data_IF_514778821595
#
_entry.id   IF_514778821595
#
_cell.length_a   1.000
_cell.length_b   1.000
_cell.length_c   1.000
_cell.angle_alpha   90.00
_cell.angle_beta   90.00
_cell.angle_gamma   90.00
#
_symmetry.space_group_name_H-M   'P 1'
#
loop_
_entity.id
_entity.type
_entity.pdbx_description
1 polymer ?
#
# COMPACT_ATOMS: atom_id res chain seq x y z
N UNK A 1 10.93 1.83 7.72
CA UNK A 1 10.88 2.36 9.00
C UNK A 1 12.14 3.69 8.42
N UNK A 2 13.32 3.34 9.00
CA UNK A 2 14.51 4.31 8.79
C UNK A 2 14.26 4.99 7.03
N UNK A 3 13.73 4.32 6.40
CA UNK A 3 13.88 5.52 5.09
C UNK A 3 12.50 6.52 5.42
N UNK A 4 11.70 6.21 5.76
CA UNK A 4 10.78 7.00 5.66
C UNK A 4 11.16 8.24 7.07
N UNK A 5 11.76 7.69 8.09
CA UNK A 5 11.79 8.67 9.27
C UNK A 5 13.17 9.38 8.47
N UNK A 6 14.18 8.97 7.05
CA UNK A 6 14.94 9.80 6.71
C UNK A 6 14.77 11.25 6.31
N UNK A 7 13.30 10.77 5.38
CA UNK A 7 12.76 11.49 4.70
C UNK A 7 12.24 12.55 5.42
N UNK A 8 11.90 12.55 6.59
CA UNK A 8 11.21 13.55 7.23
C UNK A 8 12.43 14.26 7.62
N UNK A 9 13.85 14.24 8.02
CA UNK A 9 14.55 15.22 7.86
C UNK A 9 15.20 15.90 6.25
N UNK A 10 14.81 15.92 5.32
CA UNK A 10 15.22 16.30 4.22
C UNK A 10 13.81 17.82 4.02
N UNK A 11 14.16 18.51 3.22
CA UNK A 11 13.08 19.57 2.88
C UNK A 11 11.87 19.01 1.80
N UNK A 12 11.95 17.52 1.68
CA UNK A 12 10.69 17.51 0.88
C UNK A 12 9.03 17.57 1.67
N UNK A 13 8.29 17.96 0.77
CA UNK A 13 6.87 18.15 0.85
C UNK A 13 6.33 17.15 0.67
N UNK A 14 6.75 16.34 -0.54
CA UNK A 14 5.73 15.30 -0.55
C UNK A 14 7.21 14.13 -0.98
N UNK A 15 5.91 12.89 -0.38
CA UNK A 15 7.31 11.49 -0.23
C UNK A 15 6.45 10.89 -1.38
N UNK A 16 7.14 10.11 -2.00
CA UNK A 16 6.83 8.91 -2.79
C UNK A 16 7.44 7.38 -2.61
N UNK A 17 6.71 6.55 -1.75
CA UNK A 17 7.05 5.33 -2.09
C UNK A 17 6.96 4.10 -3.35
N UNK A 18 7.69 3.90 -3.31
CA UNK A 18 7.60 2.78 -4.53
C UNK A 18 8.93 1.59 -4.43
N UNK A 19 8.68 0.61 -4.65
CA UNK A 19 9.23 -0.57 -4.93
C UNK A 19 10.62 -0.34 -6.06
N UNK A 20 12.09 -0.98 -6.01
CA UNK A 20 12.90 -0.41 -6.79
C UNK A 20 13.18 -1.58 -7.79
N UNK A 21 12.65 -2.39 -8.12
CA UNK A 21 12.76 -3.74 -8.75
C UNK A 21 12.16 -3.62 -10.57
N UNK A 22 11.72 -2.05 -10.73
CA UNK A 22 11.80 -1.93 -12.24
C UNK A 22 10.12 -2.44 -12.29
N UNK A 23 9.33 -2.44 -11.24
CA UNK A 23 8.01 -3.17 -11.93
C UNK A 23 7.18 -1.37 -11.97
N UNK A 24 7.35 -0.84 -11.34
CA UNK A 24 6.28 0.70 -11.30
C UNK A 24 7.43 1.36 -12.33
N UNK A 25 6.09 2.48 -12.93
CA UNK A 25 6.82 3.34 -13.87
C UNK A 25 7.07 4.81 -12.99
N UNK A 26 8.11 5.32 -13.02
CA UNK A 26 8.20 6.22 -12.17
C UNK A 26 7.26 7.78 -12.89
N UNK A 27 7.14 7.61 -13.93
CA UNK A 27 6.63 8.60 -14.57
C UNK A 27 4.77 8.73 -14.05
N UNK A 28 4.47 8.00 -13.41
CA UNK A 28 2.96 7.56 -12.63
C UNK A 28 2.86 8.88 -11.51
N UNK A 29 4.04 9.09 -10.85
CA UNK A 29 4.21 9.97 -9.95
C UNK A 29 3.49 11.41 -10.24
N UNK A 30 3.74 11.88 -11.69
CA UNK A 30 3.25 13.20 -12.23
C UNK A 30 1.91 12.54 -12.38
N UNK A 31 1.22 11.76 -12.25
CA UNK A 31 -0.74 11.50 -12.43
C UNK A 31 -0.93 11.76 -10.67
N UNK A 32 -0.27 11.09 -9.60
CA UNK A 32 -0.67 10.93 -8.57
C UNK A 32 -0.52 12.20 -7.55
N UNK A 33 1.29 12.71 -7.62
CA UNK A 33 1.24 14.44 -7.28
C UNK A 33 -0.03 15.46 -7.78
N UNK A 34 -0.51 15.37 -8.34
CA UNK A 34 -1.88 16.75 -8.39
C UNK A 34 -3.16 16.39 -7.90
N UNK A 35 -3.50 15.02 -7.07
CA UNK A 35 -4.46 14.62 -6.64
C UNK A 35 -4.65 14.56 -4.97
N UNK A 36 -3.29 15.30 -4.34
CA UNK A 36 -2.84 15.44 -3.28
C UNK A 36 -3.18 16.69 -3.28
N UNK A 37 -3.81 17.61 -4.12
CA UNK A 37 -4.61 18.78 -3.98
C UNK A 37 -6.15 18.98 -3.56
N UNK A 38 -6.44 17.38 -3.08
CA UNK A 38 -8.23 16.99 -2.54
C UNK A 38 -7.87 15.99 -1.95
N UNK A 39 -6.65 15.67 -1.67
CA UNK A 39 -6.40 13.98 -0.68
C UNK A 39 -5.12 14.22 -0.04
N UNK A 40 -4.75 13.87 1.11
CA UNK A 40 -3.61 13.30 1.71
C UNK A 40 -2.51 12.50 1.52
N UNK A 41 -3.48 11.15 0.76
CA UNK A 41 -2.45 10.09 -0.01
C UNK A 41 -3.07 9.26 -0.81
N UNK A 42 -2.25 9.34 -1.74
CA UNK A 42 -2.36 8.67 -3.49
C UNK A 42 -2.17 7.50 -2.70
N UNK A 43 -2.90 6.38 -3.41
CA UNK A 43 -2.43 4.71 -3.92
C UNK A 43 -2.37 4.50 -5.15
N UNK A 44 -1.27 4.11 -5.64
CA UNK A 44 -1.91 3.39 -6.86
C UNK A 44 -2.52 2.01 -6.68
N UNK A 45 -2.93 1.90 -7.89
CA UNK A 45 -3.65 0.19 -8.29
C UNK A 45 -3.54 -0.26 -9.45
N UNK A 46 -3.04 -1.41 -8.79
CA UNK A 46 -2.62 -2.28 -10.40
C UNK A 46 -3.62 -3.58 -11.24
N UNK A 47 -4.74 -3.53 -10.28
CA UNK A 47 -6.19 -4.02 -10.31
C UNK A 47 -7.07 -3.30 -10.88
N UNK A 48 -6.96 -2.00 -11.47
CA UNK A 48 -8.26 -1.06 -11.48
C UNK A 48 -8.11 -0.70 -13.47
N UNK A 49 -6.58 -1.35 -13.85
CA UNK A 49 -6.43 -1.61 -15.56
C UNK A 49 -6.01 -2.73 -16.14
N UNK A 50 -6.23 -2.63 -17.30
CA UNK A 50 -6.10 -4.13 -18.04
C UNK A 50 -4.65 -3.98 -18.69
N UNK A 51 -4.19 -3.21 -18.70
CA UNK A 51 -2.90 -2.57 -18.84
C UNK A 51 -1.60 -3.09 -18.02
N UNK A 52 -1.80 -4.47 -17.24
CA UNK A 52 -0.66 -4.33 -16.48
C UNK A 52 0.64 -5.26 -17.97
N UNK A 53 1.32 -5.21 -17.72
CA UNK A 53 2.30 -5.92 -18.74
C UNK A 53 2.81 -7.37 -17.67
N UNK A 54 2.94 -7.09 -16.57
CA UNK A 54 2.96 -8.37 -15.81
C UNK A 54 2.46 -9.45 -15.56
N UNK A 55 2.90 -10.53 -16.04
CA UNK A 55 1.95 -11.27 -16.03
C UNK A 55 1.36 -12.67 -14.75
N UNK A 56 1.80 -11.86 -13.95
CA UNK A 56 1.51 -12.24 -12.82
C UNK A 56 -0.09 -11.69 -12.00
N UNK A 57 0.19 -10.43 -12.87
CA UNK A 57 -1.23 -10.16 -12.45
C UNK A 57 -2.27 -10.08 -13.68
N UNK A 58 -1.85 -10.98 -14.01
CA UNK A 58 -2.53 -11.79 -15.15
C UNK A 58 -3.59 -13.31 -14.89
N UNK A 59 -2.55 -13.78 -13.56
CA UNK A 59 -3.23 -15.27 -12.91
C UNK A 59 -4.24 -14.83 -12.39
N UNK A 60 -5.45 -15.36 -12.52
CA UNK A 60 -6.63 -14.92 -12.05
C UNK A 60 -6.75 -15.51 -10.46
N UNK A 61 -5.77 -16.74 -9.95
CA UNK A 61 -5.54 -16.87 -8.69
C UNK A 61 -5.18 -15.71 -8.12
N UNK A 62 -4.14 -14.89 -8.04
CA UNK A 62 -3.42 -13.31 -7.07
C UNK A 62 -4.74 -12.59 -7.69
N UNK A 63 -5.13 -12.25 -8.78
CA UNK A 63 -6.19 -10.87 -9.08
C UNK A 63 -7.38 -11.41 -8.06
N UNK A 64 -7.83 -12.39 -8.22
CA UNK A 64 -8.91 -12.43 -7.31
C UNK A 64 -8.87 -12.81 -5.68
N UNK A 65 -7.18 -13.52 -5.20
CA UNK A 65 -6.93 -13.30 -4.03
C UNK A 65 -6.73 -11.66 -3.44
N UNK A 66 -6.12 -10.88 -4.53
CA UNK A 66 -5.92 -9.15 -4.27
C UNK A 66 -7.33 -8.22 -3.79
N UNK A 67 -8.00 -9.23 -4.89
CA UNK A 67 -9.79 -8.18 -4.86
C UNK A 67 -10.17 -8.97 -3.44
N UNK A 68 -10.13 -9.90 -3.23
CA UNK A 68 -10.59 -10.55 -1.69
C UNK A 68 -10.32 -9.84 -0.54
N UNK A 69 -8.66 -9.45 -0.34
CA UNK A 69 -7.97 -9.22 0.14
C UNK A 69 -8.77 -7.52 0.58
N UNK A 70 -8.52 -6.72 -0.71
CA UNK A 70 -9.29 -5.60 -1.02
C UNK A 70 -11.21 -5.17 -0.01
N UNK A 71 -11.76 -6.03 -0.59
CA UNK A 71 -13.01 -6.07 -0.07
C UNK A 71 -13.31 -6.73 1.36
N UNK A 72 -12.30 -7.53 2.10
CA UNK A 72 -11.85 -8.04 3.38
C UNK A 72 -11.30 -6.58 4.18
N UNK A 73 -10.55 -5.95 3.36
CA UNK A 73 -9.94 -4.64 4.42
C UNK A 73 -11.16 -3.51 4.02
N UNK A 74 -11.87 -3.17 3.67
CA UNK A 74 -13.36 -2.31 3.23
C UNK A 74 -13.87 -2.82 3.96
N UNK A 75 -14.36 -4.01 4.66
CA UNK A 75 -15.31 -4.56 5.43
C UNK A 75 -15.13 -4.08 7.15
N UNK A 76 -13.64 -4.92 7.09
CA UNK A 76 -13.23 -3.94 8.55
C UNK A 76 -13.23 -2.29 8.70
N UNK A 77 -12.78 -1.48 7.72
CA UNK A 77 -12.88 -0.28 7.64
C UNK A 77 -13.63 0.53 7.13
N UNK A 78 -15.54 -0.23 7.59
CA UNK A 78 -16.35 -0.08 7.03
C UNK A 78 -16.97 1.00 8.60
N UNK A 79 -17.17 2.28 7.79
CA UNK A 79 -17.08 3.78 8.83
C UNK A 79 -18.70 4.45 8.89
N UNK A 80 -19.69 4.45 9.24
CA UNK A 80 -20.74 4.82 9.40
C UNK A 80 -20.37 6.74 9.38
N UNK A 81 -19.16 7.14 10.00
CA UNK A 81 -19.18 8.23 10.02
C UNK A 81 -18.94 9.16 8.91
N UNK A 82 -18.56 8.47 7.94
CA UNK A 82 -17.87 9.25 6.43
C UNK A 82 -18.75 8.45 5.34
N UNK A 83 -19.96 8.00 6.06
CA UNK A 83 -20.94 7.32 4.71
C UNK A 83 -20.34 6.44 4.17
N UNK A 84 -19.85 5.92 4.29
CA UNK A 84 -18.25 5.23 3.47
C UNK A 84 -17.74 4.06 3.82
N UNK A 85 -16.88 3.41 2.89
CA UNK A 85 -16.12 1.92 3.03
C UNK A 85 -14.62 2.75 2.28
N UNK A 86 -13.72 2.65 3.15
CA UNK A 86 -12.33 3.08 2.49
C UNK A 86 -12.38 2.23 0.44
N UNK A 87 -12.78 3.05 -0.76
CA UNK A 87 -12.66 2.59 -1.72
C UNK A 87 -11.60 2.70 -2.10
N UNK A 88 -10.84 1.12 -1.55
CA UNK A 88 -9.48 0.30 -1.84
C UNK A 88 -9.36 -0.60 -2.48
N UNK A 89 -9.08 -1.34 -3.55
CA UNK A 89 -9.29 -2.46 -4.53
C UNK A 89 -8.02 -3.29 -4.53
N UNK A 90 -6.86 -2.55 -4.27
CA UNK A 90 -5.17 -3.08 -4.13
C UNK A 90 -4.55 -2.55 -3.07
N UNK A 91 -5.23 -3.27 -2.04
CA UNK A 91 -4.42 -2.48 -0.53
C UNK A 91 -2.85 -3.08 -0.42
N UNK A 92 -2.33 -4.12 -0.83
CA UNK A 92 -0.87 -4.42 -1.35
C UNK A 92 0.22 -3.79 -2.02
N UNK A 93 -0.60 -2.62 -3.08
CA UNK A 93 0.41 -1.87 -3.62
C UNK A 93 1.59 -1.14 -2.88
N UNK A 94 2.96 -1.25 -3.47
CA UNK A 94 3.48 -0.38 -2.37
C UNK A 94 3.93 0.83 -3.33
N UNK A 95 2.85 1.60 -4.44
CA UNK A 95 3.38 3.22 -4.81
C UNK A 95 2.60 3.66 -4.09
N UNK A 96 2.82 4.68 -3.03
CA UNK A 96 1.84 5.44 -2.42
C UNK A 96 2.74 6.96 -2.94
N UNK A 97 2.20 8.17 -2.75
CA UNK A 97 2.11 9.01 -2.93
C UNK A 97 1.57 9.82 -1.77
N UNK A 98 2.09 11.14 -0.90
CA UNK A 98 1.48 11.58 0.54
C UNK A 98 2.13 12.67 0.19
N UNK A 99 1.97 13.69 1.28
CA UNK A 99 2.24 14.67 2.02
C UNK A 99 3.09 14.57 2.43
N UNK A 100 4.41 15.83 3.27
CA UNK A 100 5.07 15.50 4.32
C UNK A 100 4.08 15.16 6.04
N UNK A 101 3.04 16.57 6.06
CA UNK A 101 2.29 16.08 6.76
C UNK A 101 1.68 15.17 7.57
N UNK A 102 1.36 14.80 6.55
CA UNK A 102 0.28 13.04 6.38
C UNK A 102 1.35 12.21 6.94
N UNK A 103 2.67 11.87 6.57
CA UNK A 103 3.76 10.83 7.09
C UNK A 103 4.23 11.39 8.91
N UNK A 104 3.67 12.48 8.92
CA UNK A 104 4.30 12.92 10.14
C UNK A 104 3.39 12.31 11.22
N UNK A 105 2.19 12.11 10.59
CA UNK A 105 0.48 12.30 11.18
C UNK A 105 0.76 10.15 11.40
N UNK A 106 1.45 9.69 11.02
CA UNK A 106 1.32 8.11 10.80
C UNK A 106 2.26 7.76 11.44
N UNK A 107 3.65 8.64 11.31
CA UNK A 107 5.28 7.65 11.64
C UNK A 107 5.29 7.02 12.52
N UNK A 108 4.69 8.12 13.79
CA UNK A 108 4.47 6.94 15.04
C UNK A 108 3.99 6.14 15.29
N UNK A 109 3.05 5.64 14.45
CA UNK A 109 2.36 4.09 14.51
C UNK A 109 3.22 3.03 14.26
N UNK A 110 4.14 2.78 13.66
CA UNK A 110 4.70 2.44 12.75
C UNK A 110 6.15 1.70 13.94
N UNK A 111 5.76 2.64 15.28
CA UNK A 111 7.09 1.84 16.42
C UNK A 111 5.99 1.50 17.45
N UNK A 112 6.58 0.65 18.13
CA UNK A 112 6.29 0.46 19.93
C UNK A 112 6.42 1.46 20.78
N UNK A 113 5.00 1.97 21.50
CA UNK A 113 5.18 2.43 22.73
C UNK A 113 6.01 4.02 22.66
N UNK A 114 6.72 4.70 21.44
CA UNK A 114 7.86 5.31 21.53
C UNK A 114 9.02 4.70 21.58
N UNK A 115 9.62 4.03 21.54
CA UNK A 115 10.37 2.97 20.60
C UNK A 115 11.30 2.93 19.77
N UNK A 116 12.16 2.55 19.60
CA UNK A 116 12.98 2.53 18.14
C UNK A 116 12.36 1.39 17.56
N UNK A 117 11.92 -0.03 18.04
CA UNK A 117 11.86 -0.88 17.61
C UNK A 117 10.01 -0.73 16.86
N UNK A 118 10.57 -1.19 15.52
CA UNK A 118 9.35 -1.74 14.79
C UNK A 118 8.38 -2.64 15.09
N UNK A 119 6.84 -2.05 14.63
CA UNK A 119 5.90 -2.83 15.12
C UNK A 119 5.89 -4.69 14.44
N UNK A 120 6.35 -5.39 15.33
CA UNK A 120 6.68 -6.69 14.77
C UNK A 120 6.01 -7.53 13.76
N UNK A 121 4.45 -7.31 14.02
CA UNK A 121 3.95 -8.03 12.61
C UNK A 121 3.56 -7.43 11.49
N UNK A 122 4.82 -5.80 11.17
CA UNK A 122 5.08 -5.06 9.86
C UNK A 122 6.16 -5.66 9.43
N UNK A 123 6.21 -6.52 8.51
CA UNK A 123 7.33 -6.89 7.56
C UNK A 123 7.50 -6.40 6.05
N UNK A 124 8.44 -6.66 5.38
CA UNK A 124 8.41 -5.87 3.74
C UNK A 124 7.18 -6.08 3.09
N UNK A 125 6.27 -7.03 3.74
CA UNK A 125 4.79 -7.49 2.38
C UNK A 125 3.35 -6.96 3.16
N UNK A 126 3.76 -6.53 4.36
CA UNK A 126 2.40 -5.94 4.88
C UNK A 126 2.75 -4.26 5.40
N UNK A 127 3.70 -4.27 4.84
CA UNK A 127 3.70 -2.16 4.96
C UNK A 127 3.28 -1.47 4.28
N UNK A 128 3.05 -2.45 3.41
CA UNK A 128 1.85 -1.39 1.95
C UNK A 128 0.39 -1.24 2.93
N UNK A 129 0.47 -2.25 3.40
CA UNK A 129 -1.28 -2.79 4.27
C UNK A 129 -1.50 -1.97 5.19
N UNK A 130 0.09 -1.77 5.88
CA UNK A 130 0.01 -1.10 7.43
C UNK A 130 0.22 0.32 7.16
N UNK A 131 0.87 0.99 5.47
CA UNK A 131 0.53 2.25 5.96
C UNK A 131 -1.20 2.60 5.23
N UNK A 132 -1.56 1.98 5.27
CA UNK A 132 -2.64 2.38 4.76
C UNK A 132 -3.60 2.43 5.86
N UNK A 133 -3.88 1.62 6.50
CA UNK A 133 -4.61 1.23 7.90
C UNK A 133 -4.35 2.02 8.64
N UNK A 134 -3.00 2.76 9.34
CA UNK A 134 -2.67 4.08 9.72
C UNK A 134 -2.93 5.34 8.97
N UNK A 135 -2.99 5.53 7.83
CA UNK A 135 -3.58 6.48 7.18
C UNK A 135 -5.42 6.26 7.70
N UNK A 136 -6.26 5.35 7.65
CA UNK A 136 -7.48 5.32 7.22
C UNK A 136 -7.19 5.71 9.15
N UNK A 137 -7.16 5.26 10.34
CA UNK A 137 -6.92 5.35 11.54
C UNK A 137 -6.54 6.97 11.98
N UNK A 138 -6.12 7.46 11.24
CA UNK A 138 -5.64 8.69 11.56
C UNK A 138 -6.34 9.91 10.84
N UNK A 139 -7.56 9.32 10.49
CA UNK A 139 -8.59 10.19 9.73
C UNK A 139 -7.98 10.84 8.27
N UNK A 140 -7.02 10.24 7.55
CA UNK A 140 -6.78 10.82 5.91
C UNK A 140 -7.62 10.46 5.11
N UNK A 141 -7.34 11.39 4.37
CA UNK A 141 -7.93 11.50 2.86
C UNK A 141 -7.58 10.52 2.01
N UNK A 142 -7.89 9.43 1.47
CA UNK A 142 -7.18 8.73 0.54
C UNK A 142 -7.58 8.25 -0.86
N UNK A 143 -7.19 8.37 -2.11
CA UNK A 143 -7.65 8.02 -3.19
C UNK A 143 -6.52 7.09 -3.81
N UNK A 144 -7.44 6.36 -4.58
CA UNK A 144 -6.58 4.81 -5.17
C UNK A 144 -6.73 5.60 -6.76
N UNK A 145 -5.75 5.14 -7.68
CA UNK A 145 -5.72 5.88 -8.82
C UNK A 145 -4.88 4.71 -10.23
N UNK A 146 -5.30 4.46 -10.89
CA UNK A 146 -4.71 3.96 -11.85
C UNK A 146 -3.61 3.76 -12.27
N UNK A 147 -2.17 2.65 -11.82
CA UNK A 147 -0.91 2.83 -12.73
C UNK A 147 0.03 1.72 -13.11
N UNK A 148 0.62 2.19 -14.02
CA UNK A 148 1.41 1.46 -14.94
C UNK A 148 2.45 0.39 -13.84
N UNK A 149 2.31 -0.98 -13.87
CA UNK A 149 2.67 -1.85 -13.76
C UNK A 149 3.68 -2.75 -14.74
N UNK A 150 4.46 -3.03 -14.59
CA UNK A 150 5.77 -3.31 -15.96
C UNK A 150 6.13 -5.19 -14.99
N UNK A 151 6.59 -5.83 -16.21
CA UNK A 151 6.72 -7.16 -16.03
C UNK A 151 8.37 -7.10 -14.98
N UNK A 152 8.84 -7.70 -13.86
CA UNK A 152 9.65 -7.51 -13.22
C UNK A 152 11.23 -7.92 -13.92
N UNK A 153 12.05 -7.26 -13.56
CA UNK A 153 13.33 -7.19 -14.43
C UNK A 153 13.80 -8.54 -13.34
N UNK A 154 13.91 -9.96 -13.37
CA UNK A 154 14.91 -10.22 -12.25
C UNK A 154 13.46 -11.27 -11.62
N UNK A 155 13.78 -12.18 -10.36
CA UNK A 155 13.62 -13.18 -10.01
C UNK A 155 12.87 -12.54 -8.37
N UNK A 156 11.29 -12.57 -8.28
CA UNK A 156 10.86 -12.82 -7.06
C UNK A 156 11.97 -12.98 -5.78
N UNK A 157 12.09 -12.12 -4.66
CA UNK A 157 12.56 -12.86 -3.41
C UNK A 157 11.59 -13.21 -2.44
N UNK A 158 10.40 -12.90 -2.61
CA UNK A 158 9.29 -13.55 -1.96
C UNK A 158 8.58 -14.45 -2.86
N UNK A 159 8.57 -15.15 -3.52
CA UNK A 159 8.14 -16.40 -4.37
C UNK A 159 6.72 -16.37 -4.58
N UNK A 160 6.03 -15.10 -4.43
CA UNK A 160 4.26 -14.95 -4.52
C UNK A 160 3.60 -15.63 -5.45
N UNK A 161 4.64 -15.69 -6.84
CA UNK A 161 4.49 -17.02 -8.01
C UNK A 161 3.95 -18.01 -7.90
N UNK A 162 4.59 -18.95 -6.75
CA UNK A 162 4.09 -20.19 -6.07
C UNK A 162 2.70 -20.25 -5.31
N UNK A 163 1.82 -21.19 -5.71
CA UNK A 163 0.24 -20.84 -5.04
C UNK A 163 0.26 -20.95 -4.11
N UNK A 164 1.07 -22.24 -3.25
CA UNK A 164 1.26 -21.89 -2.10
C UNK A 164 2.20 -21.31 -1.03
N UNK A 165 2.99 -20.46 -1.51
CA UNK A 165 3.34 -18.76 -1.06
C UNK A 165 2.56 -17.74 -0.82
N UNK A 166 1.71 -17.49 -1.78
CA UNK A 166 0.23 -16.65 -2.28
C UNK A 166 -0.57 -17.16 -1.56
N UNK A 167 -1.24 -18.27 -0.78
CA UNK A 167 -1.91 -18.72 0.39
C UNK A 167 -1.30 -18.32 1.38
N UNK A 168 -0.44 -18.37 1.44
CA UNK A 168 0.10 -18.37 3.21
C UNK A 168 0.39 -16.49 3.61
N UNK A 169 1.31 -15.47 1.93
CA UNK A 169 1.28 -14.37 2.27
C UNK A 169 -0.44 -13.87 2.80
N UNK A 170 -1.57 -14.67 1.53
CA UNK A 170 -3.14 -14.06 1.78
C UNK A 170 -3.58 -14.05 3.21
N UNK A 171 -3.10 -15.69 3.65
CA UNK A 171 -3.77 -15.53 5.49
C UNK A 171 -2.86 -14.65 6.17
N UNK A 172 -1.39 -14.41 5.83
CA UNK A 172 -0.85 -13.91 7.15
C UNK A 172 -1.47 -11.84 6.71
N UNK A 173 -2.12 -11.53 5.54
CA UNK A 173 -2.66 -10.02 5.66
C UNK A 173 -4.26 -10.55 6.21
N UNK A 174 -4.47 -11.51 6.29
CA UNK A 174 -6.36 -11.78 6.76
C UNK A 174 -5.73 -11.31 8.47
N UNK A 175 -5.08 -12.45 8.81
CA UNK A 175 -4.60 -12.17 10.12
C UNK A 175 -4.29 -11.04 10.41
N UNK A 176 -2.91 -9.93 9.60
CA UNK A 176 -2.62 -8.74 10.39
C UNK A 176 -4.14 -8.08 10.17
N UNK A 177 -4.94 -8.19 9.20
CA UNK A 177 -6.50 -7.15 9.19
C UNK A 177 -7.29 -7.38 10.31
N UNK A 178 -7.50 -8.96 10.98
CA UNK A 178 -7.81 -8.93 12.32
C UNK A 178 -7.36 -8.61 13.46
N UNK A 179 -5.87 -8.73 13.86
CA UNK A 179 -5.69 -8.65 14.43
C UNK A 179 -4.91 -6.92 15.12
N UNK A 180 -4.57 -6.09 13.92
CA UNK A 180 -4.38 -4.61 14.05
C UNK A 180 -5.45 -4.22 14.19
#
# INVERSE_FOLDING_TARGET
YTGLKETLNSDANIIVITDADGTYNGYDMTKMIPYLDNCDMVVGSRLTQVLSEQTNQNDTFLVWGNKFLGAFFQLKYFNSRHLGVAQLTDVGCSYRCMRRESLEKIIGDFTKNDSEEFVDEVDSITVALFTTQCAIENDLRIVEIPITFKERKGTSKSGVTQKDKALRYGLQFIKFILTS
#
